data_IF_103053649294
#
_entry.id   IF_103053649294
#
_cell.length_a   1.000
_cell.length_b   1.000
_cell.length_c   1.000
_cell.angle_alpha   90.00
_cell.angle_beta   90.00
_cell.angle_gamma   90.00
#
_symmetry.space_group_name_H-M   'P 1'
#
loop_
_entity.id
_entity.type
_entity.pdbx_description
1 polymer ?
#
# COMPACT_ATOMS: atom_id res chain seq x y z
N UNK A 1 -18.18 10.51 -6.20
CA UNK A 1 -16.48 10.08 -5.84
C UNK A 1 -16.62 10.95 -4.72
N UNK A 2 -16.22 10.67 -3.05
CA UNK A 2 -16.54 11.36 -1.95
C UNK A 2 -15.27 10.40 -1.37
N UNK A 3 -14.02 11.59 -0.95
CA UNK A 3 -13.40 10.71 0.03
C UNK A 3 -13.51 10.89 1.38
N UNK A 4 -14.22 9.37 1.97
CA UNK A 4 -14.30 9.11 3.41
C UNK A 4 -13.53 8.50 3.96
N UNK A 5 -13.28 9.39 5.30
CA UNK A 5 -12.00 8.69 6.04
C UNK A 5 -12.57 7.28 6.55
N UNK A 6 -13.87 6.95 6.34
CA UNK A 6 -14.33 5.61 6.73
C UNK A 6 -13.40 4.47 5.99
N UNK A 7 -13.87 4.91 4.90
CA UNK A 7 -13.43 4.28 3.37
C UNK A 7 -11.46 3.84 3.53
N UNK A 8 -10.96 4.95 3.41
CA UNK A 8 -9.41 5.07 4.03
C UNK A 8 -9.33 4.31 4.91
N UNK A 9 -9.76 4.16 6.12
CA UNK A 9 -9.38 3.57 7.13
C UNK A 9 -9.58 2.17 6.69
N UNK A 10 -11.00 1.75 6.36
CA UNK A 10 -11.51 0.36 5.46
C UNK A 10 -10.28 -0.35 4.51
N UNK A 11 -10.01 0.55 3.67
CA UNK A 11 -9.12 0.10 2.75
C UNK A 11 -7.72 -0.22 3.24
N UNK A 12 -6.74 0.49 3.95
CA UNK A 12 -5.89 0.76 4.73
C UNK A 12 -5.81 -0.84 5.93
N UNK A 13 -6.44 -1.00 6.51
CA UNK A 13 -7.01 -2.19 7.20
C UNK A 13 -6.93 -3.41 6.47
N UNK A 14 -7.72 -3.24 5.86
CA UNK A 14 -7.78 -4.51 4.99
C UNK A 14 -6.47 -4.61 4.20
N UNK A 15 -5.73 -3.76 3.50
CA UNK A 15 -4.31 -4.04 2.76
C UNK A 15 -3.60 -4.11 3.60
N UNK A 16 -3.02 -3.75 4.63
CA UNK A 16 -1.85 -4.05 5.97
C UNK A 16 -2.28 -5.64 6.39
N UNK A 17 -3.52 -5.55 6.72
CA UNK A 17 -3.58 -7.68 6.73
C UNK A 17 -3.00 -8.11 5.61
N UNK A 18 -3.91 -7.92 4.37
CA UNK A 18 -3.50 -8.25 3.32
C UNK A 18 -1.31 -8.66 3.22
N UNK A 19 -0.81 -7.48 3.26
CA UNK A 19 0.87 -7.48 3.26
C UNK A 19 0.95 -8.22 4.65
N UNK A 20 0.31 -8.72 5.51
CA UNK A 20 1.18 -9.15 6.60
C UNK A 20 0.99 -10.74 6.39
N UNK A 21 -0.34 -10.83 5.68
CA UNK A 21 -0.91 -12.20 5.54
C UNK A 21 -0.02 -13.32 3.94
N UNK A 22 0.44 -12.09 3.26
CA UNK A 22 1.52 -12.23 1.99
C UNK A 22 2.98 -12.37 2.99
N UNK A 23 3.27 -11.70 3.41
CA UNK A 23 4.44 -11.80 4.10
C UNK A 23 4.80 -13.46 5.05
N UNK A 24 3.62 -13.99 5.29
CA UNK A 24 3.99 -14.83 6.30
C UNK A 24 3.68 -15.72 5.48
N UNK A 25 2.81 -16.07 3.94
CA UNK A 25 2.73 -17.15 3.22
C UNK A 25 4.08 -17.19 2.67
N UNK A 26 4.07 -16.12 1.64
CA UNK A 26 5.75 -16.23 0.22
C UNK A 26 7.03 -16.47 1.60
N UNK A 27 6.89 -16.20 2.91
CA UNK A 27 8.52 -16.58 3.39
C UNK A 27 8.84 -17.63 3.14
N UNK A 28 8.33 -18.84 2.83
CA UNK A 28 8.47 -20.15 2.21
C UNK A 28 8.87 -20.57 0.95
N UNK A 29 9.93 -20.36 0.32
CA UNK A 29 10.27 -20.46 -1.19
C UNK A 29 9.46 -21.41 -1.71
N UNK A 30 9.26 -22.33 -1.22
CA UNK A 30 8.48 -23.89 -1.56
C UNK A 30 7.18 -22.97 -2.65
N UNK A 31 6.30 -21.97 -1.93
CA UNK A 31 5.64 -21.73 -2.45
C UNK A 31 5.11 -20.98 -3.34
N UNK A 32 6.25 -20.36 -3.21
CA UNK A 32 6.45 -19.11 -4.39
C UNK A 32 6.68 -20.01 -5.88
N UNK A 33 7.85 -20.78 -5.48
CA UNK A 33 7.48 -21.85 -6.98
C UNK A 33 6.44 -22.72 -7.34
N UNK A 34 5.64 -23.10 -6.62
CA UNK A 34 4.10 -23.73 -6.70
C UNK A 34 3.23 -23.21 -7.28
N UNK A 35 3.01 -21.81 -6.66
CA UNK A 35 1.72 -20.90 -7.48
C UNK A 35 2.68 -19.97 -8.28
N UNK A 36 4.09 -19.89 -8.63
CA UNK A 36 4.46 -19.45 -9.80
C UNK A 36 4.77 -18.13 -9.29
N UNK A 37 5.92 -17.24 -9.71
CA UNK A 37 6.55 -16.12 -9.87
C UNK A 37 5.02 -15.15 -9.92
N UNK A 38 4.88 -15.06 -11.08
CA UNK A 38 4.35 -13.85 -11.87
C UNK A 38 2.68 -13.98 -11.49
N UNK A 39 2.55 -15.29 -11.02
CA UNK A 39 1.10 -15.45 -10.38
C UNK A 39 0.88 -14.77 -9.05
N UNK A 40 1.64 -15.10 -7.82
CA UNK A 40 2.39 -14.58 -6.74
C UNK A 40 2.50 -12.60 -7.57
N UNK A 41 3.00 -12.50 -7.94
CA UNK A 41 2.89 -10.49 -8.33
C UNK A 41 2.09 -10.25 -8.56
N UNK A 42 0.82 -10.82 -9.73
CA UNK A 42 0.03 -10.31 -10.19
C UNK A 42 -0.98 -10.32 -9.08
N UNK A 43 -1.29 -11.85 -8.20
CA UNK A 43 -2.17 -10.94 -7.01
C UNK A 43 -1.77 -10.28 -6.23
N UNK A 44 -0.68 -10.08 -5.49
CA UNK A 44 0.21 -8.95 -5.19
C UNK A 44 -0.12 -7.51 -5.57
N UNK A 45 -0.29 -7.25 -6.98
CA UNK A 45 -0.52 -6.05 -7.38
C UNK A 45 -2.17 -5.83 -7.62
N UNK A 46 -2.92 -6.77 -7.60
CA UNK A 46 -4.03 -6.90 -7.91
C UNK A 46 -4.77 -6.31 -6.64
N UNK A 47 -4.06 -6.97 -4.98
CA UNK A 47 -4.46 -7.02 -3.51
C UNK A 47 -4.15 -5.49 -3.69
N UNK A 48 -3.39 -4.45 -3.91
CA UNK A 48 -3.21 -3.38 -3.52
C UNK A 48 -3.17 -2.32 -4.24
N UNK A 49 -3.79 -2.63 -5.77
CA UNK A 49 -4.05 -1.41 -7.09
C UNK A 49 -5.37 -0.18 -5.92
N UNK A 50 -6.21 -0.51 -4.65
CA UNK A 50 -7.53 0.11 -4.34
C UNK A 50 -6.54 1.25 -3.22
N UNK A 51 -5.14 0.72 -3.10
CA UNK A 51 -4.81 2.14 -2.57
C UNK A 51 -4.82 3.38 -2.92
N UNK A 52 -4.22 3.45 -4.59
CA UNK A 52 -4.16 4.35 -5.30
C UNK A 52 -5.36 4.94 -5.03
N UNK A 53 -6.55 4.31 -5.33
CA UNK A 53 -7.72 4.48 -5.88
C UNK A 53 -8.89 4.58 -4.31
N UNK A 54 -8.17 5.29 -3.33
CA UNK A 54 -9.25 5.39 -2.41
C UNK A 54 -10.31 6.33 -2.33
N UNK A 55 -11.55 6.14 -3.16
CA UNK A 55 -12.53 7.12 -3.17
C UNK A 55 -13.67 5.99 -3.03
N UNK A 56 -14.66 7.01 -2.54
CA UNK A 56 -15.89 6.24 -2.29
C UNK A 56 -16.65 5.80 -3.53
N UNK A 57 -16.99 4.47 -4.31
CA UNK A 57 -18.04 3.83 -4.67
C UNK A 57 -19.38 4.37 -5.02
N UNK A 58 -20.80 4.95 -5.66
CA UNK A 58 -21.72 4.78 -5.82
C UNK A 58 -22.59 3.08 -5.02
N UNK A 59 -21.73 2.51 -5.13
CA UNK A 59 -21.95 1.00 -5.34
C UNK A 59 -21.94 0.42 -4.23
N UNK A 60 -21.25 1.44 -3.57
CA UNK A 60 -20.78 0.59 -1.86
C UNK A 60 -21.91 0.37 -0.62
N UNK A 61 -21.99 -0.53 0.01
CA UNK A 61 -22.50 -1.58 0.49
C UNK A 61 -21.94 -1.19 2.03
N UNK A 62 -22.17 -0.13 3.32
CA UNK A 62 -21.95 0.28 3.93
C UNK A 62 -22.57 -0.96 5.51
N UNK A 63 -21.11 -1.22 6.18
CA UNK A 63 -20.90 -1.96 7.34
C UNK A 63 -21.06 -1.57 8.86
N UNK A 64 -21.67 -1.24 9.14
CA UNK A 64 -21.30 -0.65 10.44
C UNK A 64 -21.01 -1.70 11.66
N UNK A 65 -20.04 -0.80 12.08
CA UNK A 65 -18.91 -1.43 12.81
C UNK A 65 -19.31 -0.82 14.42
N UNK A 66 -19.36 -1.46 15.35
CA UNK A 66 -20.12 -0.82 16.81
C UNK A 66 -18.68 -0.79 17.81
N UNK A 67 -17.73 -1.28 17.38
CA UNK A 67 -16.29 -1.59 19.14
C UNK A 67 -15.29 -0.57 18.75
N UNK A 68 -14.94 -0.30 17.11
CA UNK A 68 -13.38 0.33 17.13
C UNK A 68 -13.49 1.78 16.75
N UNK A 69 -14.48 1.83 15.47
CA UNK A 69 -14.58 3.20 14.44
C UNK A 69 -15.40 4.11 15.30
N UNK A 70 -16.48 3.84 15.78
CA UNK A 70 -17.09 5.04 16.98
C UNK A 70 -15.58 5.66 17.71
N UNK A 71 -14.98 5.03 18.53
CA UNK A 71 -14.02 5.79 19.24
C UNK A 71 -13.19 6.74 18.71
N UNK A 72 -12.86 5.96 17.20
CA UNK A 72 -11.68 6.64 16.26
C UNK A 72 -12.55 7.83 15.84
N UNK A 73 -13.68 7.88 15.30
CA UNK A 73 -14.29 8.66 14.71
C UNK A 73 -14.36 9.88 16.02
N UNK A 74 -15.08 10.14 17.35
CA UNK A 74 -14.97 10.79 18.54
C UNK A 74 -13.62 11.54 18.29
N UNK A 75 -12.35 10.97 18.16
CA UNK A 75 -11.03 11.79 18.12
C UNK A 75 -10.83 12.68 16.74
N UNK A 76 -11.28 11.80 15.54
CA UNK A 76 -10.89 12.59 14.28
C UNK A 76 -12.11 13.45 14.53
N UNK A 77 -13.20 13.46 14.75
CA UNK A 77 -13.92 14.68 14.60
C UNK A 77 -14.51 15.33 15.73
N UNK A 78 -13.00 15.12 16.96
CA UNK A 78 -13.10 16.60 18.09
C UNK A 78 -12.84 17.80 17.40
N UNK A 79 -13.52 18.48 17.97
CA UNK A 79 -13.32 20.34 17.09
C UNK A 79 -12.36 20.88 18.31
N UNK A 80 -11.17 21.12 17.73
CA UNK A 80 -9.93 21.87 18.37
C UNK A 80 -10.12 23.36 18.30
N UNK A 81 -10.54 23.91 16.84
CA UNK A 81 -10.84 25.45 16.64
C UNK A 81 -12.30 25.65 16.52
N UNK A 82 -12.70 26.58 16.68
CA UNK A 82 -14.20 27.44 15.80
C UNK A 82 -13.54 28.88 15.54
N UNK A 83 -13.53 29.18 14.34
CA UNK A 83 -13.67 30.28 13.58
C UNK A 83 -14.83 30.57 12.39
N UNK A 84 -15.46 31.34 13.10
CA UNK A 84 -16.89 31.94 12.84
C UNK A 84 -17.80 30.90 12.95
N UNK A 85 -17.72 30.23 10.84
CA UNK A 85 -18.89 29.30 10.79
C UNK A 85 -18.19 27.78 10.63
N UNK A 86 -16.51 27.78 10.51
CA UNK A 86 -16.01 27.00 10.55
C UNK A 86 -15.36 26.25 11.66
N UNK A 87 -15.76 25.09 11.93
CA UNK A 87 -15.43 24.00 12.39
C UNK A 87 -13.71 23.19 12.05
N UNK A 88 -12.26 23.24 13.00
CA UNK A 88 -11.30 22.83 12.56
C UNK A 88 -11.07 21.14 13.34
N UNK A 89 -11.57 20.33 12.94
CA UNK A 89 -11.55 18.82 13.24
C UNK A 89 -10.25 18.04 13.22
N UNK A 90 -9.48 17.44 14.31
CA UNK A 90 -8.43 16.55 14.41
C UNK A 90 -8.18 16.03 12.89
N UNK A 91 -9.05 15.60 11.91
CA UNK A 91 -9.04 14.46 10.46
C UNK A 91 -8.24 15.56 9.65
N UNK A 92 -8.33 17.22 9.68
CA UNK A 92 -8.09 18.41 8.77
C UNK A 92 -6.29 18.53 9.21
N UNK A 93 -6.04 18.24 10.00
CA UNK A 93 -4.71 18.04 10.41
C UNK A 93 -4.11 16.99 10.14
N UNK A 94 -4.70 15.62 10.54
CA UNK A 94 -4.11 14.81 10.02
C UNK A 94 -3.70 15.05 8.35
N UNK A 95 -5.06 14.92 7.67
CA UNK A 95 -5.28 15.31 6.07
C UNK A 95 -3.92 15.73 5.80
N UNK A 96 -4.03 17.28 6.17
CA UNK A 96 -2.54 18.03 6.02
C UNK A 96 -1.63 18.03 6.19
N UNK A 97 -1.23 16.94 7.15
CA UNK A 97 0.40 16.31 7.47
C UNK A 97 0.70 15.41 6.30
N UNK A 98 -0.72 14.30 6.18
CA UNK A 98 -0.23 13.51 5.74
C UNK A 98 0.03 13.98 3.99
N UNK A 99 -0.61 15.00 3.67
CA UNK A 99 -0.83 15.49 2.06
C UNK A 99 0.71 16.10 1.89
N UNK A 100 1.39 16.89 2.91
CA UNK A 100 2.09 17.82 2.73
C UNK A 100 3.67 16.75 2.74
N UNK A 101 3.63 15.31 3.79
CA UNK A 101 4.61 14.69 4.29
C UNK A 101 4.42 14.00 2.71
N UNK A 102 3.41 13.42 1.92
CA UNK A 102 3.26 12.82 0.72
C UNK A 102 4.29 13.39 -0.42
N UNK A 103 3.68 15.23 -0.43
CA UNK A 103 4.56 15.92 -1.15
C UNK A 103 5.98 15.77 -0.94
N UNK A 104 6.34 16.23 -0.01
CA UNK A 104 8.03 16.28 0.39
C UNK A 104 8.27 15.11 -0.07
N UNK A 105 7.85 13.78 0.06
CA UNK A 105 8.98 12.41 0.32
C UNK A 105 8.42 12.29 -1.47
N UNK A 106 7.38 12.93 -2.60
CA UNK A 106 7.51 12.94 -3.65
C UNK A 106 8.64 13.62 -4.35
N UNK A 107 8.60 15.10 -3.82
CA UNK A 107 9.61 15.86 -4.48
C UNK A 107 10.87 15.67 -4.27
N UNK A 108 11.04 15.35 -3.13
CA UNK A 108 12.60 14.37 -2.37
C UNK A 108 12.48 13.43 -3.68
N UNK A 109 12.06 12.28 -3.88
CA UNK A 109 11.95 11.10 -4.58
C UNK A 109 12.71 11.40 -6.13
N UNK A 110 11.56 12.91 -6.48
CA UNK A 110 11.64 13.52 -8.00
C UNK A 110 13.34 14.08 -8.26
N UNK A 111 13.60 14.96 -6.90
CA UNK A 111 14.85 15.75 -6.84
C UNK A 111 16.12 14.43 -7.07
N UNK A 112 16.27 13.39 -6.23
CA UNK A 112 16.90 12.47 -6.19
C UNK A 112 17.03 11.83 -7.48
N UNK A 113 15.89 11.24 -8.05
CA UNK A 113 16.02 10.98 -9.54
C UNK A 113 16.62 11.71 -10.73
N UNK A 114 16.20 13.31 -10.88
CA UNK A 114 16.97 14.07 -11.79
C UNK A 114 18.30 14.28 -11.48
N UNK A 115 18.73 14.40 -10.53
CA UNK A 115 19.84 14.52 -9.58
C UNK A 115 20.63 13.82 -9.87
N UNK A 116 20.23 12.01 -9.85
CA UNK A 116 21.02 10.68 -10.34
C UNK A 116 20.94 10.51 -12.07
N UNK A 117 20.33 10.66 -12.63
CA UNK A 117 20.07 11.05 -14.02
C UNK A 117 21.25 11.66 -14.66
N UNK A 118 20.91 13.21 -14.43
CA UNK A 118 22.45 14.17 -14.73
C UNK A 118 23.73 13.70 -14.60
N UNK A 119 23.87 13.03 -13.14
CA UNK A 119 25.16 12.37 -12.71
C UNK A 119 25.38 11.44 -13.81
N UNK A 120 24.53 10.38 -14.30
CA UNK A 120 25.06 9.61 -15.40
C UNK A 120 25.27 10.05 -16.69
N UNK A 121 24.44 11.10 -16.96
CA UNK A 121 24.64 11.91 -18.26
C UNK A 121 25.97 12.68 -18.38
N UNK A 122 26.33 12.83 -17.19
CA UNK A 122 28.11 13.32 -17.10
C UNK A 122 28.78 12.43 -17.65
N UNK A 123 28.93 11.00 -17.32
CA UNK A 123 29.80 10.00 -17.20
C UNK A 123 29.95 9.22 -19.14
N UNK A 124 31.01 9.14 -19.48
CA UNK A 124 30.98 8.93 -21.17
C UNK A 124 30.31 7.20 -21.00
N UNK A 125 29.24 7.34 -21.89
CA UNK A 125 28.59 6.55 -22.55
C UNK A 125 30.00 5.22 -22.93
N UNK A 126 29.93 4.04 -22.41
CA UNK A 126 31.24 2.76 -22.84
C UNK A 126 30.48 2.51 -24.50
N UNK A 127 31.32 3.26 -25.28
CA UNK A 127 31.72 2.94 -26.93
C UNK A 127 32.17 1.86 -27.15
N UNK A 128 31.84 0.46 -26.40
CA UNK A 128 32.54 -0.46 -26.06
C UNK A 128 31.72 -2.01 -27.45
N UNK A 129 32.50 -1.84 -28.37
CA UNK A 129 31.62 -2.77 -29.53
C UNK A 129 31.68 -4.20 -29.33
N UNK A 130 32.46 -4.90 -28.02
CA UNK A 130 32.24 -6.05 -27.42
C UNK A 130 30.71 -6.08 -26.22
N UNK A 131 30.49 -5.06 -25.54
CA UNK A 131 29.49 -4.86 -24.66
C UNK A 131 28.12 -4.59 -25.54
N UNK A 132 28.26 -4.17 -26.69
CA UNK A 132 27.01 -4.15 -27.79
C UNK A 132 26.47 -5.58 -28.24
N UNK A 133 27.87 -6.05 -28.95
CA UNK A 133 27.71 -7.72 -29.16
C UNK A 133 27.23 -8.70 -28.39
N UNK A 134 27.20 -8.17 -27.21
CA UNK A 134 26.66 -9.35 -26.03
C UNK A 134 25.14 -8.88 -25.82
N UNK A 135 25.17 -7.90 -25.40
CA UNK A 135 23.42 -6.67 -25.61
C UNK A 135 22.79 -7.52 -26.68
N UNK A 136 23.10 -7.29 -27.72
CA UNK A 136 22.44 -7.79 -29.11
C UNK A 136 22.23 -9.34 -29.16
N UNK A 137 22.93 -10.11 -28.52
CA UNK A 137 22.95 -11.67 -28.48
C UNK A 137 21.87 -11.76 -27.23
N UNK A 138 21.90 -11.31 -26.29
CA UNK A 138 21.01 -11.74 -25.69
C UNK A 138 19.57 -10.55 -25.57
N UNK A 139 19.59 -10.09 -26.57
CA UNK A 139 18.09 -9.37 -27.13
C UNK A 139 17.28 -10.32 -27.82
N UNK A 140 18.04 -11.13 -28.62
CA UNK A 140 17.59 -11.97 -29.66
C UNK A 140 16.20 -13.11 -29.29
N UNK A 141 16.62 -13.16 -27.94
CA UNK A 141 15.38 -14.23 -27.80
C UNK A 141 13.94 -13.65 -27.38
N UNK A 142 14.17 -12.15 -27.17
CA UNK A 142 12.97 -11.42 -26.74
C UNK A 142 12.31 -10.91 -27.81
N UNK A 143 12.92 -10.87 -29.03
CA UNK A 143 12.40 -10.70 -30.48
C UNK A 143 12.15 -8.89 -30.60
N UNK A 144 12.58 -7.86 -30.02
CA UNK A 144 12.25 -6.56 -29.81
C UNK A 144 13.75 -5.71 -29.42
N UNK A 145 14.52 -4.99 -30.05
CA UNK A 145 15.95 -4.44 -29.99
C UNK A 145 15.34 -3.24 -29.12
N UNK A 146 16.42 -2.93 -27.88
CA UNK A 146 16.32 -1.75 -27.27
C UNK A 146 17.63 -1.28 -27.12
N UNK A 147 17.15 0.39 -27.41
CA UNK A 147 18.80 1.20 -27.42
C UNK A 147 19.08 1.59 -26.08
N UNK A 148 19.77 0.36 -25.65
CA UNK A 148 20.20 0.44 -23.93
C UNK A 148 21.50 0.93 -23.96
N UNK A 149 21.60 2.40 -23.05
CA UNK A 149 23.04 3.00 -22.99
C UNK A 149 23.61 2.13 -21.58
N UNK A 150 25.12 1.87 -21.78
CA UNK A 150 26.09 1.55 -20.88
C UNK A 150 26.70 2.21 -20.34
N UNK A 151 26.62 2.46 -18.94
CA UNK A 151 27.33 3.44 -18.21
C UNK A 151 28.57 2.81 -17.22
N UNK A 152 29.68 2.71 -16.72
CA UNK A 152 30.05 3.07 -16.28
C UNK A 152 30.36 3.90 -14.93
N UNK A 153 30.03 4.10 -13.88
CA UNK A 153 30.10 5.23 -12.34
C UNK A 153 30.59 4.41 -11.29
N UNK A 154 31.21 5.13 -10.48
CA UNK A 154 31.53 4.96 -9.36
C UNK A 154 30.90 5.40 -8.38
N UNK A 155 29.46 5.91 -8.68
CA UNK A 155 28.21 6.00 -8.00
C UNK A 155 27.33 5.37 -6.99
N UNK A 156 27.81 3.74 -8.01
CA UNK A 156 26.90 2.80 -7.77
C UNK A 156 28.33 1.56 -7.22
N UNK A 157 27.54 1.07 -6.36
CA UNK A 157 28.65 -0.38 -6.06
C UNK A 157 27.89 -1.72 -6.77
N UNK A 158 26.82 -1.40 -6.59
CA UNK A 158 25.83 -3.07 -7.84
C UNK A 158 25.55 -2.34 -9.02
N UNK A 159 25.80 -3.40 -10.29
CA UNK A 159 24.92 -3.05 -11.68
C UNK A 159 23.16 -2.97 -11.02
N UNK A 160 22.82 -1.79 -11.76
CA UNK A 160 21.54 -1.26 -11.94
C UNK A 160 21.29 -1.10 -13.52
N UNK A 161 19.72 -1.18 -13.69
CA UNK A 161 18.64 -0.98 -14.31
C UNK A 161 18.28 0.26 -14.28
N UNK A 162 18.42 1.60 -15.10
CA UNK A 162 17.97 2.52 -14.54
C UNK A 162 17.08 3.61 -16.03
N UNK A 163 16.09 4.20 -15.65
CA UNK A 163 15.55 5.24 -16.67
C UNK A 163 14.11 4.37 -17.43
N UNK A 164 13.12 5.37 -17.03
CA UNK A 164 11.32 4.54 -17.29
C UNK A 164 12.12 4.51 -18.36
N UNK A 165 12.07 5.70 -19.09
CA UNK A 165 11.56 5.90 -20.91
C UNK A 165 12.75 5.61 -21.81
N UNK A 166 14.09 5.66 -21.47
CA UNK A 166 14.95 5.22 -21.95
C UNK A 166 16.29 4.67 -21.40
N UNK A 167 16.32 3.18 -21.14
CA UNK A 167 16.74 2.08 -19.82
C UNK A 167 18.28 2.22 -20.56
N UNK A 168 18.94 2.69 -19.36
CA UNK A 168 20.22 2.74 -19.01
C UNK A 168 20.59 0.97 -17.95
N UNK A 169 21.94 0.58 -18.85
CA UNK A 169 22.38 0.14 -17.75
C UNK A 169 24.05 0.32 -16.88
N UNK A 170 23.69 0.68 -16.00
CA UNK A 170 25.07 1.16 -14.89
C UNK A 170 25.66 0.15 -14.64
N UNK A 171 26.66 0.20 -14.78
CA UNK A 171 28.15 -0.69 -14.19
C UNK A 171 29.10 -0.19 -12.92
N UNK A 172 29.09 -1.41 -12.24
CA UNK A 172 29.80 -0.22 -11.05
C UNK A 172 31.39 -0.28 -11.78
N UNK A 173 32.53 0.44 -10.85
CA UNK A 173 33.63 0.80 -11.68
C UNK A 173 34.44 -0.26 -11.11
N UNK A 174 34.01 -1.60 -11.63
CA UNK A 174 34.87 -2.74 -11.09
C UNK A 174 35.52 -3.49 -12.15
N UNK A 175 36.63 -4.82 -11.82
CA UNK A 175 37.09 -5.61 -12.70
C UNK A 175 36.37 -6.64 -13.15
N UNK A 176 35.36 -6.96 -14.44
CA UNK A 176 33.79 -7.60 -14.39
C UNK A 176 35.25 -8.60 -15.46
N UNK A 177 35.32 -9.92 -15.51
CA UNK A 177 35.00 -11.15 -16.19
C UNK A 177 34.79 -11.05 -17.47
N UNK A 178 35.00 -11.32 -18.45
CA UNK A 178 34.01 -11.19 -19.87
C UNK A 178 32.24 -12.27 -19.50
N UNK A 179 32.69 -13.03 -18.50
CA UNK A 179 31.79 -14.14 -18.13
C UNK A 179 30.87 -13.83 -16.89
N UNK A 180 31.17 -13.22 -16.10
CA UNK A 180 30.31 -11.80 -15.21
C UNK A 180 29.50 -11.00 -15.67
N UNK A 181 30.63 -9.68 -16.81
CA UNK A 181 29.75 -9.11 -17.47
C UNK A 181 28.67 -9.83 -18.32
N UNK A 182 28.49 -10.78 -18.67
CA UNK A 182 27.64 -11.71 -19.82
C UNK A 182 26.38 -11.51 -18.50
N UNK A 183 26.74 -12.03 -17.57
CA UNK A 183 26.17 -12.96 -16.24
C UNK A 183 25.09 -11.19 -15.41
N UNK A 184 25.73 -10.04 -15.50
CA UNK A 184 25.14 -9.35 -14.96
C UNK A 184 24.41 -8.59 -15.96
N UNK A 185 24.80 -8.30 -17.36
CA UNK A 185 23.92 -7.74 -18.34
C UNK A 185 22.96 -8.88 -18.80
N UNK A 186 22.57 -10.01 -18.79
CA UNK A 186 21.97 -10.75 -19.05
C UNK A 186 20.81 -10.62 -17.98
N UNK A 187 21.06 -10.66 -16.68
CA UNK A 187 20.74 -10.29 -15.40
C UNK A 187 19.47 -9.05 -15.70
N UNK A 188 20.51 -7.49 -16.01
CA UNK A 188 19.92 -6.21 -15.98
C UNK A 188 18.71 -6.07 -17.01
N UNK A 189 19.06 -6.90 -18.14
CA UNK A 189 18.22 -7.08 -19.21
C UNK A 189 16.97 -7.71 -19.01
N UNK A 190 16.95 -8.74 -18.15
CA UNK A 190 16.07 -9.44 -18.26
C UNK A 190 15.25 -9.05 -16.95
N UNK A 191 14.98 -8.07 -16.26
CA UNK A 191 14.34 -6.75 -15.30
C UNK A 191 13.74 -6.24 -16.42
N UNK A 192 14.63 -5.55 -17.29
CA UNK A 192 14.04 -4.65 -18.06
C UNK A 192 12.70 -5.30 -18.73
N UNK A 193 12.87 -6.36 -19.69
CA UNK A 193 11.84 -7.22 -20.57
C UNK A 193 10.60 -7.35 -19.36
N UNK A 194 11.29 -8.06 -18.33
CA UNK A 194 9.91 -8.11 -17.79
C UNK A 194 9.30 -7.29 -16.96
N UNK A 195 9.54 -5.42 -17.17
CA UNK A 195 9.09 -4.45 -16.93
C UNK A 195 8.84 -4.76 -15.40
N UNK A 196 10.02 -5.10 -14.28
CA UNK A 196 10.56 -4.95 -13.05
C UNK A 196 10.02 -3.08 -12.72
N UNK A 197 10.75 -2.21 -13.17
CA UNK A 197 11.26 -1.03 -13.12
C UNK A 197 9.67 -0.52 -12.90
N UNK A 198 8.54 -0.69 -13.46
CA UNK A 198 7.01 -0.55 -13.56
C UNK A 198 6.45 -0.91 -12.32
N UNK A 199 7.09 -2.50 -11.78
CA UNK A 199 6.42 -2.73 -10.96
C UNK A 199 7.03 -2.11 -9.68
N UNK A 200 8.44 -1.50 -9.90
CA UNK A 200 8.80 -1.07 -8.61
C UNK A 200 8.64 0.75 -8.56
N UNK A 201 8.14 1.28 -9.48
CA UNK A 201 7.57 2.56 -9.60
C UNK A 201 5.78 2.20 -9.01
N UNK A 202 5.37 1.53 -9.23
CA UNK A 202 4.15 0.81 -8.68
C UNK A 202 4.24 1.15 -7.46
N UNK A 203 4.81 0.33 -6.44
CA UNK A 203 5.12 0.12 -5.08
C UNK A 203 6.10 1.31 -4.75
N UNK A 204 6.88 2.18 -5.82
CA UNK A 204 7.10 3.60 -4.68
C UNK A 204 5.89 4.29 -4.53
N UNK A 205 5.28 5.02 -5.58
CA UNK A 205 3.71 5.66 -5.55
C UNK A 205 3.23 5.27 -4.66
N UNK A 206 2.86 3.80 -4.16
CA UNK A 206 1.89 3.82 -2.83
C UNK A 206 2.66 3.92 -1.32
N UNK A 207 4.18 3.74 -1.62
CA UNK A 207 5.07 3.82 -0.39
C UNK A 207 5.04 5.50 -0.28
N UNK A 208 5.04 6.42 -1.41
CA UNK A 208 5.25 8.23 -1.18
C UNK A 208 3.88 8.30 -0.82
N UNK A 209 2.74 7.86 -0.93
CA UNK A 209 1.42 8.23 -0.63
C UNK A 209 1.40 7.86 0.78
N UNK A 210 1.71 6.33 1.20
CA UNK A 210 1.18 5.89 2.29
C UNK A 210 2.78 6.23 3.60
N UNK A 211 3.81 7.45 3.21
CA UNK A 211 4.89 7.00 3.62
C UNK A 211 4.76 6.90 5.76
N UNK A 212 4.16 7.20 6.33
CA UNK A 212 3.68 6.77 7.69
C UNK A 212 3.80 5.17 7.92
N UNK A 213 3.13 4.50 7.08
CA UNK A 213 2.45 3.30 7.29
C UNK A 213 4.20 2.11 7.15
N UNK A 214 4.29 1.55 7.99
CA UNK A 214 5.40 0.62 8.34
C UNK A 214 5.23 -0.21 7.08
N UNK A 215 4.38 -0.72 6.86
CA UNK A 215 3.78 -2.12 6.44
C UNK A 215 3.82 -2.35 4.47
N UNK A 216 3.62 -0.90 4.59
CA UNK A 216 4.52 -0.90 2.58
C UNK A 216 5.47 -0.61 2.27
N UNK A 217 6.51 -0.45 3.30
CA UNK A 217 8.06 -1.08 3.45
C UNK A 217 7.84 -2.62 3.27
N UNK A 218 7.76 -3.30 3.89
CA UNK A 218 7.48 -4.61 4.02
C UNK A 218 7.32 -5.42 2.71
N UNK A 219 5.65 -4.41 2.08
CA UNK A 219 5.52 -4.92 0.65
C UNK A 219 6.52 -4.88 -0.48
N UNK A 220 6.95 -3.41 -0.14
CA UNK A 220 8.01 -3.25 -0.90
C UNK A 220 9.33 -4.20 -1.18
N UNK A 221 9.99 -4.55 0.27
CA UNK A 221 10.92 -5.73 0.20
C UNK A 221 10.58 -7.27 -0.38
N UNK A 222 8.99 -7.46 0.01
CA UNK A 222 8.48 -8.76 -0.77
C UNK A 222 8.53 -8.84 -2.44
N UNK A 223 7.84 -7.85 -2.84
CA UNK A 223 8.12 -7.60 -3.95
C UNK A 223 9.40 -7.29 -4.68
N UNK A 224 10.30 -6.75 -4.46
CA UNK A 224 11.94 -7.00 -4.34
C UNK A 224 11.98 -8.26 -4.51
N UNK A 225 12.20 -9.24 -3.77
CA UNK A 225 12.64 -10.10 -3.59
C UNK A 225 11.67 -11.10 -4.43
N UNK A 226 10.86 -10.71 -4.63
CA UNK A 226 9.95 -12.04 -5.59
C UNK A 226 10.21 -11.66 -7.26
N UNK A 227 10.89 -10.09 -7.45
CA UNK A 227 11.61 -9.47 -8.83
C UNK A 227 12.84 -10.45 -9.35
N UNK A 228 13.49 -10.29 -8.18
CA UNK A 228 15.02 -11.08 -8.24
C UNK A 228 14.97 -12.71 -8.19
N UNK A 229 13.61 -13.40 -7.79
CA UNK A 229 13.53 -14.67 -7.53
C UNK A 229 13.17 -14.86 -9.55
N UNK A 230 12.53 -13.84 -9.79
CA UNK A 230 11.60 -13.78 -11.19
C UNK A 230 12.74 -13.91 -12.13
N UNK A 231 13.69 -13.28 -11.76
CA UNK A 231 15.17 -12.80 -12.91
C UNK A 231 16.26 -14.29 -12.75
N UNK A 232 16.37 -14.49 -11.52
CA UNK A 232 17.23 -15.88 -11.11
C UNK A 232 16.52 -17.01 -11.88
N UNK A 233 15.41 -17.45 -11.95
CA UNK A 233 14.79 -18.45 -12.32
C UNK A 233 14.28 -18.62 -13.95
N UNK A 234 14.38 -17.64 -14.53
CA UNK A 234 14.60 -17.07 -15.65
C UNK A 234 15.86 -17.31 -16.57
N UNK A 235 17.07 -16.84 -15.85
CA UNK A 235 18.36 -16.84 -16.28
C UNK A 235 18.92 -18.45 -16.45
N UNK A 236 18.08 -19.13 -15.44
CA UNK A 236 18.76 -20.55 -14.98
C UNK A 236 17.89 -21.54 -15.42
N UNK A 237 16.64 -21.03 -16.52
CA UNK A 237 16.06 -22.47 -16.83
C UNK A 237 16.41 -23.59 -18.03
N UNK A 238 17.50 -22.71 -18.77
CA UNK A 238 17.92 -23.64 -19.64
C UNK A 238 19.33 -23.74 -19.23
N UNK A 239 20.33 -23.43 -18.09
CA UNK A 239 21.64 -23.49 -17.65
C UNK A 239 21.43 -24.79 -17.34
N UNK A 240 22.98 -25.53 -17.81
CA UNK A 240 23.32 -26.47 -16.88
C UNK A 240 24.02 -26.39 -15.63
N UNK A 241 24.46 -27.08 -14.56
CA UNK A 241 24.87 -26.69 -13.39
C UNK A 241 25.92 -26.13 -13.08
N UNK A 242 26.82 -26.51 -13.86
CA UNK A 242 27.93 -26.10 -14.71
C UNK A 242 27.83 -24.17 -14.25
N UNK A 243 27.22 -24.17 -15.38
CA UNK A 243 26.85 -22.57 -15.93
C UNK A 243 25.84 -21.76 -14.38
N UNK A 244 25.02 -23.05 -13.57
CA UNK A 244 24.09 -22.21 -12.77
C UNK A 244 25.18 -22.19 -12.01
N UNK A 245 26.54 -22.65 -11.06
CA UNK A 245 27.22 -22.03 -9.88
C UNK A 245 28.12 -21.20 -10.81
N UNK A 246 28.15 -20.76 -11.90
CA UNK A 246 29.16 -20.02 -12.31
C UNK A 246 28.11 -18.31 -12.42
N UNK A 247 26.76 -18.33 -12.45
CA UNK A 247 25.82 -17.67 -11.97
C UNK A 247 25.93 -16.67 -10.96
N UNK A 248 25.45 -18.11 -9.73
CA UNK A 248 25.87 -17.64 -8.77
C UNK A 248 26.84 -17.37 -7.79
N UNK A 249 28.41 -17.88 -8.38
CA UNK A 249 29.39 -17.35 -8.26
C UNK A 249 30.00 -15.48 -8.53
N UNK A 250 28.95 -15.10 -9.82
CA UNK A 250 29.13 -14.15 -10.51
C UNK A 250 27.89 -12.75 -8.77
N UNK A 251 26.74 -13.49 -8.99
CA UNK A 251 25.67 -12.75 -7.52
C UNK A 251 27.12 -12.58 -6.24
N UNK A 252 27.55 -14.16 -6.16
CA UNK A 252 28.47 -13.45 -4.05
C UNK A 252 29.19 -12.42 -5.16
N UNK A 253 29.92 -12.62 -6.03
CA UNK A 253 30.93 -11.67 -6.25
C UNK A 253 30.41 -10.23 -6.23
N UNK A 254 29.50 -9.65 -6.95
CA UNK A 254 28.70 -8.36 -7.01
C UNK A 254 28.46 -8.31 -5.30
N UNK A 255 27.57 -9.64 -4.93
CA UNK A 255 27.06 -8.89 -3.30
C UNK A 255 28.50 -8.61 -2.74
N UNK A 256 29.74 -9.27 -2.80
CA UNK A 256 31.01 -8.97 -1.86
C UNK A 256 31.59 -7.46 -1.80
N UNK A 257 31.48 -7.29 -3.14
CA UNK A 257 32.20 -5.75 -3.31
C UNK A 257 31.27 -4.55 -3.16
N UNK A 258 29.75 -5.16 -2.94
CA UNK A 258 28.71 -3.72 -2.39
C UNK A 258 28.74 -4.01 -1.09
N UNK A 259 29.25 -4.90 -0.49
CA UNK A 259 29.59 -4.94 0.75
C UNK A 259 31.03 -3.89 1.57
N UNK A 260 32.15 -3.79 0.53
CA UNK A 260 32.83 -3.09 1.19
C UNK A 260 33.15 -1.89 0.86
N UNK A 261 32.15 -1.49 -0.05
CA UNK A 261 32.23 0.14 -0.89
C UNK A 261 31.20 0.97 0.63
N UNK A 262 31.99 1.88 1.35
CA UNK A 262 31.00 2.98 1.84
C UNK A 262 31.03 4.11 1.19
N UNK A 263 29.54 4.24 0.71
CA UNK A 263 29.57 5.42 -0.46
C UNK A 263 27.63 5.46 -0.44
N UNK A 264 27.70 6.22 0.67
CA UNK A 264 25.84 7.18 0.28
C UNK A 264 24.87 7.14 -0.33
N UNK A 265 23.88 7.05 0.99
CA UNK A 265 22.37 8.26 0.80
C UNK A 265 21.58 8.67 -0.61
N UNK A 266 22.46 8.15 -1.36
CA UNK A 266 21.56 8.74 -3.00
C UNK A 266 20.42 7.61 -3.71
N UNK A 267 20.70 6.63 -3.19
CA UNK A 267 19.87 4.96 -4.17
C UNK A 267 18.86 5.23 -2.92
N UNK A 268 17.57 6.18 -3.44
CA UNK A 268 16.57 5.00 -3.30
C UNK A 268 15.90 3.74 -3.79
N UNK A 269 17.21 3.17 -4.41
CA UNK A 269 17.35 1.97 -5.16
C UNK A 269 17.59 0.88 -4.20
N UNK A 270 16.42 0.10 -3.59
CA UNK A 270 17.00 -1.82 -3.42
C UNK A 270 17.98 -1.58 -2.94
N UNK A 271 18.62 -1.09 -1.74
CA UNK A 271 19.79 -2.13 -0.80
C UNK A 271 19.35 -2.61 0.21
N UNK A 272 18.72 -3.74 0.19
CA UNK A 272 18.56 -4.84 1.37
C UNK A 272 18.60 -6.05 0.77
N UNK A 273 19.65 -6.48 -0.13
CA UNK A 273 20.25 -7.99 0.17
C UNK A 273 20.48 -7.85 1.57
N UNK A 274 19.62 -8.40 2.70
CA UNK A 274 19.78 -9.27 3.60
C UNK A 274 20.56 -10.34 3.19
N UNK A 275 21.66 -10.68 4.01
CA UNK A 275 22.09 -12.23 3.71
C UNK A 275 21.11 -13.11 3.27
N UNK A 276 20.40 -13.47 4.39
CA UNK A 276 18.52 -13.99 3.70
C UNK A 276 18.38 -14.20 2.48
N UNK A 277 18.04 -12.98 2.18
CA UNK A 277 17.48 -12.56 0.51
C UNK A 277 18.76 -13.67 -0.11
N UNK A 278 20.15 -13.45 -0.57
CA UNK A 278 20.64 -13.91 -1.25
C UNK A 278 21.16 -15.43 -0.98
N UNK A 279 21.13 -15.91 0.22
CA UNK A 279 20.68 -17.25 0.40
C UNK A 279 19.80 -18.44 0.09
N UNK A 280 18.31 -17.35 0.00
CA UNK A 280 16.83 -17.61 -0.54
C UNK A 280 17.33 -17.87 -2.56
N UNK A 281 18.06 -17.02 -3.10
CA UNK A 281 18.12 -16.79 -3.96
C UNK A 281 19.07 -18.41 -4.69
N UNK A 282 19.91 -18.87 -3.62
CA UNK A 282 21.23 -19.55 -4.16
C UNK A 282 20.54 -20.66 -3.89
N UNK A 283 19.39 -21.07 -2.71
CA UNK A 283 18.56 -22.53 -2.63
C UNK A 283 17.50 -22.21 -3.61
N UNK A 284 16.86 -21.48 -4.24
CA UNK A 284 16.07 -21.57 -5.40
C UNK A 284 16.43 -21.91 -6.83
N UNK A 285 17.39 -21.72 -7.05
CA UNK A 285 18.65 -21.63 -8.07
C UNK A 285 19.23 -23.00 -8.39
N UNK A 286 19.73 -23.51 -7.17
CA UNK A 286 19.95 -25.35 -7.07
C UNK A 286 19.31 -25.95 -6.75
N UNK A 287 17.88 -25.55 -6.38
CA UNK A 287 16.83 -27.14 -5.95
C UNK A 287 16.86 -27.79 -7.19
N UNK A 288 17.81 -29.17 -7.13
CA UNK A 288 17.46 -29.73 -8.12
C UNK A 288 15.73 -30.43 -8.12
N UNK A 289 15.19 -30.59 -7.40
CA UNK A 289 13.30 -30.95 -7.68
C UNK A 289 12.90 -29.82 -7.28
N UNK A 290 12.24 -28.89 -8.30
CA UNK A 290 11.60 -27.98 -7.72
C UNK A 290 10.25 -28.27 -7.76
N UNK A 291 9.21 -27.70 -6.62
CA UNK A 291 8.53 -27.75 -6.61
C UNK A 291 7.68 -27.52 -7.67
N UNK A 292 6.70 -28.59 -8.70
CA UNK A 292 6.01 -28.21 -9.58
C UNK A 292 5.42 -27.57 -9.67
N UNK A 293 4.80 -26.01 -10.91
CA UNK A 293 4.20 -25.20 -10.40
C UNK A 293 2.70 -25.94 -10.80
N UNK A 294 1.63 -25.31 -9.98
CA UNK A 294 0.26 -26.00 -10.05
C UNK A 294 -0.42 -24.94 -10.74
N UNK A 295 -0.89 -25.08 -11.40
CA UNK A 295 -2.13 -23.99 -12.39
C UNK A 295 -3.10 -23.50 -11.35
N UNK A 296 -3.77 -24.99 -10.73
CA UNK A 296 -5.10 -24.92 -9.42
C UNK A 296 -4.38 -23.55 -8.69
N UNK A 297 -3.22 -23.89 -7.52
CA UNK A 297 -3.00 -23.34 -6.62
C UNK A 297 -2.82 -21.65 -7.46
N UNK A 298 -1.96 -21.41 -8.60
CA UNK A 298 -2.63 -19.78 -9.29
C UNK A 298 -3.39 -19.74 -9.21
N UNK A 299 -4.33 -20.11 -9.66
CA UNK A 299 -5.96 -19.71 -10.34
C UNK A 299 -6.43 -18.99 -8.82
N UNK A 300 -5.89 -20.78 -7.80
CA UNK A 300 -6.32 -20.08 -6.12
C UNK A 300 -6.31 -18.57 -5.84
N UNK A 301 -4.77 -18.16 -5.64
CA UNK A 301 -4.09 -16.91 -5.54
C UNK A 301 -4.87 -15.99 -6.05
N UNK A 302 -4.98 -15.67 -7.40
CA UNK A 302 -5.69 -14.75 -8.44
C UNK A 302 -6.69 -14.94 -7.67
N UNK A 303 -8.11 -15.59 -7.78
CA UNK A 303 -9.23 -15.39 -7.65
C UNK A 303 -9.34 -15.14 -5.75
N UNK A 304 -8.73 -15.55 -5.10
CA UNK A 304 -8.74 -14.60 -3.71
C UNK A 304 -8.11 -13.20 -3.90
N UNK A 305 -7.30 -13.22 -4.58
CA UNK A 305 -6.61 -11.73 -4.73
C UNK A 305 -7.76 -10.73 -5.28
N UNK A 306 -8.80 -11.37 -6.43
CA UNK A 306 -9.37 -10.89 -7.30
C UNK A 306 -11.06 -10.75 -5.87
N UNK A 307 -11.37 -11.49 -5.39
CA UNK A 307 -12.07 -11.31 -4.49
C UNK A 307 -11.83 -10.67 -3.28
N UNK A 308 -10.74 -10.39 -2.72
CA UNK A 308 -10.28 -9.34 -1.82
C UNK A 308 -10.47 -8.08 -1.87
N UNK A 309 -9.70 -7.74 -3.80
CA UNK A 309 -9.92 -6.60 -4.44
C UNK A 309 -11.63 -5.86 -4.29
N UNK A 310 -12.44 -6.90 -4.86
CA UNK A 310 -13.83 -6.65 -5.61
C UNK A 310 -14.67 -6.51 -3.73
N UNK A 311 -14.23 -7.13 -2.65
CA UNK A 311 -14.65 -6.83 -1.76
C UNK A 311 -14.36 -5.41 -1.03
N UNK A 312 -13.08 -5.39 -0.96
CA UNK A 312 -12.86 -3.49 -0.22
C UNK A 312 -13.43 -2.88 -1.64
N UNK A 313 -13.92 -3.31 -3.09
CA UNK A 313 -14.69 -2.20 -3.76
C UNK A 313 -15.70 -1.78 -3.50
N UNK A 314 -16.38 -3.03 -2.88
CA UNK A 314 -17.94 -2.59 -2.57
C UNK A 314 -18.18 -2.97 -1.33
N UNK A 315 -17.79 -3.30 -0.25
CA UNK A 315 -17.85 -2.80 1.10
C UNK A 315 -16.72 -1.90 1.88
N UNK A 316 -17.94 -0.74 2.60
CA UNK A 316 -17.13 0.23 3.44
C UNK A 316 -17.25 0.23 4.82
N UNK A 317 -16.81 0.24 5.93
CA UNK A 317 -16.74 -0.38 6.90
C UNK A 317 -17.48 1.61 8.11
N UNK A 318 -18.35 1.62 8.39
CA UNK A 318 -18.73 2.65 9.18
C UNK A 318 -18.89 2.95 10.57
N UNK A 319 -18.77 3.84 11.47
CA UNK A 319 -19.01 3.51 12.36
C UNK A 319 -20.56 3.75 13.11
N UNK A 320 -20.98 2.66 13.52
CA UNK A 320 -22.08 2.81 13.96
C UNK A 320 -22.22 3.79 15.37
N UNK A 321 -22.67 5.40 15.13
CA UNK A 321 -22.81 6.03 15.73
C UNK A 321 -23.61 7.64 14.85
N UNK A 322 -24.20 8.35 15.47
CA UNK A 322 -24.77 9.54 15.25
C UNK A 322 -23.79 10.57 14.72
N UNK A 323 -24.03 11.31 13.43
CA UNK A 323 -23.11 12.05 12.97
C UNK A 323 -22.79 13.10 13.61
N UNK A 324 -21.60 13.28 13.54
CA UNK A 324 -21.17 14.36 15.01
C UNK A 324 -21.94 15.82 14.63
N UNK A 325 -22.39 16.22 13.74
CA UNK A 325 -23.39 17.32 12.91
C UNK A 325 -24.82 17.25 13.46
N UNK A 326 -25.31 16.14 13.28
CA UNK A 326 -26.56 15.46 14.04
C UNK A 326 -26.57 15.67 15.36
N UNK A 327 -25.70 15.16 15.83
CA UNK A 327 -25.16 14.78 17.04
C UNK A 327 -25.61 16.65 17.86
N UNK A 328 -25.12 17.24 17.33
CA UNK A 328 -25.28 18.58 18.14
C UNK A 328 -26.87 19.59 18.09
N UNK A 329 -27.25 18.56 17.60
CA UNK A 329 -29.04 18.85 17.22
C UNK A 329 -30.13 18.03 17.31
N UNK A 330 -29.34 17.11 17.82
CA UNK A 330 -29.96 15.58 19.19
C UNK A 330 -30.01 16.05 20.32
N UNK A 331 -31.35 16.00 20.81
CA UNK A 331 -31.34 16.02 22.45
C UNK A 331 -31.63 14.65 22.79
N UNK A 332 -31.10 14.07 23.95
CA UNK A 332 -31.62 13.28 24.32
C UNK A 332 -33.03 13.15 25.38
N UNK A 333 -34.02 12.75 25.31
CA UNK A 333 -34.83 12.71 26.06
C UNK A 333 -34.62 11.76 26.84
N UNK A 334 -34.52 12.20 28.73
CA UNK A 334 -34.07 11.26 29.36
C UNK A 334 -35.44 11.39 30.69
N UNK A 335 -35.52 10.59 31.72
CA UNK A 335 -36.81 10.88 32.32
C UNK A 335 -36.26 11.66 33.54
N UNK A 336 -34.84 11.96 33.75
CA UNK A 336 -34.33 13.76 34.44
C UNK A 336 -34.79 14.46 33.37
N UNK A 337 -34.39 14.79 32.07
CA UNK A 337 -34.79 16.19 31.62
C UNK A 337 -35.63 16.22 30.73
N UNK A 338 -36.59 15.83 30.87
CA UNK A 338 -38.41 15.24 29.80
C UNK A 338 -39.55 14.54 30.63
N UNK A 339 -40.41 15.38 29.82
CA UNK A 339 -41.51 14.70 30.50
C UNK A 339 -42.78 14.98 29.45
N UNK A 340 -43.74 14.24 29.56
CA UNK A 340 -44.97 14.26 28.39
C UNK A 340 -46.41 15.02 29.02
N UNK A 341 -46.74 15.82 28.44
CA UNK A 341 -48.32 16.31 28.99
C UNK A 341 -49.23 15.84 27.94
N UNK A 342 -50.50 15.70 28.42
CA UNK A 342 -51.79 14.93 27.49
C UNK A 342 -52.00 16.05 26.83
N UNK A 343 -51.94 16.43 25.46
CA UNK A 343 -52.38 17.45 24.73
C UNK A 343 -53.95 17.38 24.21
N UNK A 344 -54.92 18.35 24.89
CA UNK A 344 -56.17 18.92 24.52
C UNK A 344 -57.04 18.24 23.11
N UNK A 345 -55.89 18.86 22.29
CA UNK A 345 -56.27 18.60 20.45
C UNK A 345 -55.98 17.38 20.37
N UNK A 346 -55.37 16.35 21.06
CA UNK A 346 -54.75 15.02 20.74
C UNK A 346 -53.34 15.02 20.45
N UNK A 347 -52.75 14.29 21.17
CA UNK A 347 -51.17 13.59 21.47
C UNK A 347 -50.61 14.07 22.56
N UNK A 348 -49.40 13.94 22.72
CA UNK A 348 -48.67 15.01 23.62
C UNK A 348 -47.35 15.77 23.58
N UNK A 349 -47.62 16.60 24.54
CA UNK A 349 -46.61 17.70 24.47
C UNK A 349 -45.38 16.89 25.36
N UNK A 350 -44.41 17.25 24.71
CA UNK A 350 -42.87 17.10 25.40
C UNK A 350 -42.33 18.22 26.02
N UNK A 351 -41.88 18.40 26.74
CA UNK A 351 -41.38 19.47 27.76
C UNK A 351 -39.79 18.85 28.04
N UNK A 352 -38.96 19.42 27.47
CA UNK A 352 -37.66 19.46 27.96
C UNK A 352 -36.60 20.74 28.66
N UNK A 353 -36.27 20.18 30.06
CA UNK A 353 -35.67 21.11 31.01
C UNK A 353 -36.76 22.28 31.24
N UNK A 354 -38.00 21.53 31.77
CA UNK A 354 -39.07 22.86 31.84
C UNK A 354 -39.73 23.37 30.41
N UNK A 355 -38.78 23.14 29.54
CA UNK A 355 -39.04 24.23 28.32
C UNK A 355 -39.95 23.21 27.38
N UNK A 356 -41.59 24.17 26.72
CA UNK A 356 -41.74 22.84 25.09
C UNK A 356 -40.74 22.50 24.24
N UNK A 357 -40.79 21.37 24.09
CA UNK A 357 -40.30 21.09 23.00
C UNK A 357 -40.85 20.65 21.57
N UNK A 358 -42.08 19.94 21.78
CA UNK A 358 -42.87 20.31 20.76
C UNK A 358 -44.05 18.69 20.68
N UNK A 359 -44.50 18.78 20.24
CA UNK A 359 -46.24 17.74 20.11
C UNK A 359 -45.86 16.51 19.24
N UNK A 360 -46.13 15.23 19.98
CA UNK A 360 -46.38 14.06 19.29
C UNK A 360 -47.71 13.21 19.16
N UNK A 361 -48.02 13.00 18.11
CA UNK A 361 -49.72 12.01 18.15
C UNK A 361 -49.54 10.36 18.76
N UNK A 362 -48.04 10.19 19.18
CA UNK A 362 -48.03 9.02 19.32
C UNK A 362 -46.42 8.98 19.96
N UNK A 363 -46.70 7.86 21.49
CA UNK A 363 -45.64 7.62 21.77
C UNK A 363 -44.35 6.42 21.43
N UNK A 364 -43.27 6.93 20.94
CA UNK A 364 -42.76 5.74 20.25
C UNK A 364 -41.44 5.18 21.39
N UNK A 365 -40.87 4.02 20.74
CA UNK A 365 -40.09 3.51 22.06
C UNK A 365 -39.12 4.09 22.70
N UNK A 366 -38.53 5.13 22.15
CA UNK A 366 -37.25 5.67 22.04
C UNK A 366 -37.66 7.15 23.26
N UNK A 367 -38.89 7.19 23.50
CA UNK A 367 -38.78 7.81 24.96
C UNK A 367 -40.63 7.49 25.58
N UNK A 368 -40.91 6.07 25.38
CA UNK A 368 -41.94 5.14 26.24
C UNK A 368 -41.65 5.77 27.91
N UNK A 369 -40.49 5.39 28.40
CA UNK A 369 -40.19 5.93 29.62
C UNK A 369 -40.43 6.44 30.67
N UNK A 370 -40.58 7.77 29.61
CA UNK A 370 -41.06 9.22 30.25
C UNK A 370 -42.23 9.06 31.01
N UNK A 371 -42.40 10.17 31.83
CA UNK A 371 -43.57 10.35 32.65
C UNK A 371 -44.21 11.06 32.15
N UNK A 372 -45.94 10.74 32.48
CA UNK A 372 -47.07 11.35 31.43
C UNK A 372 -48.05 12.04 32.42
N UNK A 373 -48.35 13.50 32.46
CA UNK A 373 -48.99 13.45 33.31
C UNK A 373 -49.82 14.64 32.72
N UNK A 374 -51.16 15.46 33.16
CA UNK A 374 -52.43 15.42 32.69
C UNK A 374 -52.61 16.96 32.57
N UNK A 375 -51.22 17.62 32.96
CA UNK A 375 -51.25 18.87 33.28
C UNK A 375 -49.91 19.39 33.34
N UNK A 376 -49.40 20.25 32.82
CA UNK A 376 -47.60 21.33 33.01
C UNK A 376 -47.43 20.96 34.38
N UNK A 377 -48.30 21.86 35.11
CA UNK A 377 -48.48 22.78 36.14
C UNK A 377 -47.77 20.95 37.50
N UNK A 378 -48.49 19.81 36.67
CA UNK A 378 -47.80 18.71 37.41
C UNK A 378 -46.40 17.95 37.31
N UNK A 379 -46.33 18.22 35.35
CA UNK A 379 -44.89 17.58 35.35
C UNK A 379 -44.05 18.82 35.65
N UNK A 380 -43.87 19.86 35.57
CA UNK A 380 -43.16 21.08 37.00
C UNK A 380 -42.50 20.63 38.01
N UNK A 381 -43.91 20.53 39.03
CA UNK A 381 -43.72 20.45 40.09
C UNK A 381 -43.03 19.30 40.50
N UNK A 382 -42.96 18.11 39.42
CA UNK A 382 -42.59 16.98 39.63
C UNK A 382 -40.47 16.77 39.18
N UNK A 383 -40.56 17.68 38.23
CA UNK A 383 -38.99 18.30 37.61
C UNK A 383 -37.89 18.84 38.33
N UNK A 384 -38.51 19.84 39.81
CA UNK A 384 -38.33 20.78 40.81
C UNK A 384 -38.24 19.95 41.74
N UNK A 385 -38.62 18.23 42.06
CA UNK A 385 -38.68 18.20 43.06
C UNK A 385 -37.42 16.85 42.87
N UNK A 386 -36.54 16.80 42.04
CA UNK A 386 -35.41 16.08 42.08
C UNK A 386 -34.44 17.20 41.96
#
# INVERSE_FOLDING_TARGET
>A
MVLSIASLITIMVICDLSILALSFYLNKYERIQQIGVNGALIGILLLHLRLLIPFEFPFQYTIAEKLVLPSVFTILYFPIFKFHTYYLYIHHIFLLVWLLGAMIIGIRTIFIYVKFKKALQTNLESDNTFIKDIITSLEKPYGKISNFSVIKSDLITAPLLFGIFKPYIVLPNIELSERDLYYILKHEITHYYYHDLWIKCFVEVIAIIYWWNPLIYILKQQIDKILEIRVDLAITKQLDESKKIHYLECLLFIAKENTTSKVNYFVLTFNSESASVLAQRFHIVLDDNPRKKSPAKNLIVLLISALILALISVVVLEPYSISYIDQQQTVELTTETSFLVINPNGGYDIYLNGDYFGTVSEIKDSYSNLHIFKNAKEGFSYENKK
#
